data_IF_485345701506
#
_entry.id   IF_485345701506
#
_cell.length_a   1.000
_cell.length_b   1.000
_cell.length_c   1.000
_cell.angle_alpha   90.00
_cell.angle_beta   90.00
_cell.angle_gamma   90.00
#
_symmetry.space_group_name_H-M   'P 1'
#
loop_
_entity.id
_entity.type
_entity.pdbx_description
1 polymer ?
#
# COMPACT_ATOMS: atom_id res chain seq x y z
N UNK A 1 9.80 12.26 -14.30
CA UNK A 1 10.35 11.93 -12.84
C UNK A 1 10.43 10.26 -12.56
N UNK A 2 11.43 9.87 -12.09
CA UNK A 2 11.19 8.13 -12.15
C UNK A 2 10.56 8.11 -10.45
N UNK A 3 9.82 7.12 -10.38
CA UNK A 3 9.65 7.34 -9.21
C UNK A 3 10.17 6.30 -8.22
N UNK A 4 11.26 7.12 -7.13
CA UNK A 4 11.71 6.58 -5.92
C UNK A 4 11.41 5.23 -5.34
N UNK A 5 12.05 4.55 -5.36
CA UNK A 5 11.84 3.11 -4.14
C UNK A 5 12.03 3.80 -2.73
N UNK A 6 10.87 3.33 -1.86
CA UNK A 6 10.16 3.82 -0.74
C UNK A 6 11.90 3.22 0.16
N UNK A 7 12.16 3.91 1.33
CA UNK A 7 12.94 3.43 2.20
C UNK A 7 12.94 2.32 3.13
N UNK A 8 13.58 1.22 3.36
CA UNK A 8 13.67 -0.05 4.36
C UNK A 8 13.02 0.60 5.45
N UNK A 9 13.14 1.61 5.90
CA UNK A 9 12.42 2.27 7.68
C UNK A 9 10.82 2.49 7.26
N UNK A 10 11.08 3.14 5.90
CA UNK A 10 9.32 3.74 5.78
C UNK A 10 8.56 2.25 5.63
N UNK A 11 9.06 1.01 4.91
CA UNK A 11 8.34 -0.13 4.88
C UNK A 11 7.96 -0.98 6.10
N UNK A 12 9.17 -1.09 6.82
CA UNK A 12 9.44 -1.30 8.24
C UNK A 12 7.61 -0.84 8.76
N UNK A 13 7.77 0.24 9.23
CA UNK A 13 7.10 0.82 9.27
C UNK A 13 5.99 0.84 9.16
N UNK A 14 5.27 0.69 8.02
CA UNK A 14 3.84 0.35 7.25
C UNK A 14 3.53 -0.83 7.59
N UNK A 15 4.20 -1.76 7.77
CA UNK A 15 3.96 -3.65 8.15
C UNK A 15 3.47 -3.23 9.42
N UNK A 16 4.43 -2.63 10.02
CA UNK A 16 3.93 -2.66 11.89
C UNK A 16 2.40 -1.87 11.98
N UNK A 17 2.08 -0.99 11.19
CA UNK A 17 1.07 -0.20 11.02
C UNK A 17 0.05 -1.10 10.62
N UNK A 18 0.07 -1.62 9.41
CA UNK A 18 -0.79 -2.29 8.46
C UNK A 18 -1.72 -3.72 9.97
N UNK A 19 -0.73 -4.04 10.77
CA UNK A 19 -1.23 -5.17 11.15
C UNK A 19 -1.58 -6.66 10.88
N UNK A 20 -1.01 -6.78 9.19
CA UNK A 20 -1.44 -8.04 8.64
C UNK A 20 -2.57 -7.97 8.09
N UNK A 21 -3.05 -6.69 7.22
CA UNK A 21 -4.62 -6.80 6.81
C UNK A 21 -3.98 -6.25 5.61
N UNK A 22 -4.54 -5.69 4.34
CA UNK A 22 -4.66 -4.87 3.79
C UNK A 22 -5.14 -3.65 3.92
N UNK A 23 -4.81 -2.31 3.97
CA UNK A 23 -5.65 -1.35 4.26
C UNK A 23 -6.27 -0.49 2.82
N UNK A 24 -6.77 -0.94 1.93
CA UNK A 24 -7.64 -0.74 1.31
C UNK A 24 -8.88 -0.84 1.59
N UNK A 25 -9.59 0.28 1.51
CA UNK A 25 -11.05 0.16 1.67
C UNK A 25 -11.80 -0.93 1.35
N UNK A 26 -12.48 -1.20 1.77
CA UNK A 26 -13.40 -2.75 2.14
C UNK A 26 -12.33 -4.37 1.64
N UNK A 27 -11.07 -3.99 1.49
CA UNK A 27 -10.39 -5.07 1.62
C UNK A 27 -9.86 -6.16 2.77
N UNK A 28 -10.46 -7.20 3.49
CA UNK A 28 -9.87 -7.59 4.03
C UNK A 28 -9.21 -8.84 4.24
N UNK A 29 -8.69 -9.04 2.67
CA UNK A 29 -7.38 -9.73 2.89
C UNK A 29 -5.99 -9.65 3.86
N UNK A 30 -5.54 -10.95 4.25
CA UNK A 30 -4.18 -11.00 5.00
C UNK A 30 -3.16 -10.49 4.33
N UNK A 31 -2.24 -10.36 4.72
CA UNK A 31 -0.72 -9.80 4.15
C UNK A 31 -0.15 -11.22 4.22
N UNK A 32 0.28 -11.98 4.93
CA UNK A 32 0.60 -13.54 5.44
C UNK A 32 -0.34 -14.09 5.75
N UNK A 33 -1.13 -14.83 5.04
CA UNK A 33 -1.78 -15.93 5.58
C UNK A 33 -1.19 -16.93 5.93
N UNK A 34 -1.84 -18.06 6.85
CA UNK A 34 -1.19 -19.16 7.88
C UNK A 34 -0.98 -20.08 6.60
N UNK A 35 -1.39 -20.36 5.36
CA UNK A 35 -1.45 -21.56 4.60
C UNK A 35 -0.42 -21.15 3.03
N UNK A 36 0.29 -20.17 3.46
CA UNK A 36 0.97 -19.01 2.41
C UNK A 36 2.26 -18.71 3.06
N UNK A 37 3.50 -19.15 2.69
CA UNK A 37 4.96 -18.59 2.83
C UNK A 37 5.31 -17.12 2.51
N UNK A 38 4.34 -17.18 1.19
CA UNK A 38 4.63 -15.72 0.55
C UNK A 38 4.02 -14.72 1.25
N UNK A 39 4.53 -13.52 0.77
CA UNK A 39 4.29 -12.26 1.44
C UNK A 39 3.04 -12.06 -0.17
N UNK A 40 2.26 -11.58 0.33
CA UNK A 40 0.78 -10.87 -0.77
C UNK A 40 0.95 -9.30 -0.43
N UNK A 41 1.51 -8.88 0.34
CA UNK A 41 1.54 -7.17 0.20
C UNK A 41 2.10 -6.53 -0.46
N UNK A 42 2.05 -5.72 -1.10
CA UNK A 42 2.16 -4.35 -2.01
C UNK A 42 1.80 -3.01 -1.46
N UNK A 43 3.74 -2.63 -1.54
CA UNK A 43 3.35 -1.35 -0.99
C UNK A 43 2.83 0.27 -2.45
N UNK A 44 1.93 1.03 -2.00
CA UNK A 44 0.92 1.52 -2.98
C UNK A 44 1.16 3.12 -2.41
N UNK A 45 0.77 4.23 -3.12
CA UNK A 45 0.43 5.04 -2.44
C UNK A 45 -0.88 5.15 -1.84
N UNK A 46 -1.43 6.12 -1.03
CA UNK A 46 -2.86 6.52 -0.63
C UNK A 46 -3.60 7.07 -1.17
N UNK A 47 -3.19 7.68 -1.99
CA UNK A 47 -3.90 8.54 -3.20
C UNK A 47 -2.96 8.10 -4.61
N UNK A 48 -3.78 8.05 -6.08
CA UNK A 48 -3.01 7.55 -7.33
C UNK A 48 -2.54 9.33 -7.56
N UNK A 49 -1.43 9.29 -7.92
CA UNK A 49 -0.84 10.75 -8.61
C UNK A 49 -1.72 10.75 -10.01
N UNK A 50 -2.07 9.77 -10.85
CA UNK A 50 -2.92 9.80 -12.26
C UNK A 50 -4.21 9.81 -12.34
N UNK A 51 -5.22 10.98 -12.80
CA UNK A 51 -6.36 10.53 -12.83
C UNK A 51 -7.08 9.21 -13.87
N UNK A 52 -8.10 8.33 -12.99
CA UNK A 52 -8.26 6.96 -13.51
C UNK A 52 -7.49 6.10 -12.34
N UNK A 53 -6.59 6.24 -11.64
CA UNK A 53 -5.80 5.78 -10.31
C UNK A 53 -6.64 4.99 -9.33
N UNK A 54 -7.07 3.71 -8.87
CA UNK A 54 -7.56 3.05 -7.84
C UNK A 54 -8.31 4.33 -6.68
N UNK A 55 -7.31 5.00 -6.51
CA UNK A 55 -7.34 6.28 -5.35
C UNK A 55 -7.34 7.70 -6.05
N UNK A 56 -7.34 7.77 -6.85
CA UNK A 56 -7.48 9.16 -7.10
C UNK A 56 -8.32 10.64 -6.47
N UNK A 57 -7.36 11.43 -5.90
CA UNK A 57 -7.84 12.24 -5.28
C UNK A 57 -8.50 12.98 -6.14
N UNK A 58 -9.46 14.09 -6.60
CA UNK A 58 -9.60 15.11 -7.27
C UNK A 58 -9.11 16.50 -7.00
N UNK A 59 -9.56 16.72 -5.80
CA UNK A 59 -8.74 17.89 -4.88
C UNK A 59 -7.19 17.41 -4.29
N UNK A 60 -6.72 16.41 -5.14
CA UNK A 60 -5.54 16.74 -5.04
C UNK A 60 -4.53 18.30 -5.47
N UNK A 61 -3.84 18.83 -5.36
CA UNK A 61 -2.96 19.92 -5.56
C UNK A 61 -1.66 19.67 -6.09
N UNK A 62 -0.89 18.30 -6.26
CA UNK A 62 0.17 17.97 -6.35
C UNK A 62 0.42 18.36 -7.92
#
# INVERSE_FOLDING_TARGET
>A
MSRKEPKLATIKRLYAKSGDRCSFPNCKQQLFPSNSTNNMSQVCHIEAAEKGGQRYNHNSTD
#
